data_IF_180683254449
#
_entry.id   IF_180683254449
#
_cell.length_a   1.000
_cell.length_b   1.000
_cell.length_c   1.000
_cell.angle_alpha   90.00
_cell.angle_beta   90.00
_cell.angle_gamma   90.00
#
_symmetry.space_group_name_H-M   'P 1'
#
loop_
_entity.id
_entity.type
_entity.pdbx_description
1 polymer ?
#
# COMPACT_ATOMS: atom_id res chain seq x y z
N UNK A 1 28.87 -3.31 18.62
CA UNK A 1 28.67 -3.70 17.13
C UNK A 1 28.00 -4.24 16.57
N UNK A 2 27.76 -5.51 17.10
CA UNK A 2 27.26 -6.11 16.31
C UNK A 2 25.37 -6.54 16.46
N UNK A 3 24.40 -5.85 17.28
CA UNK A 3 23.46 -5.14 17.89
C UNK A 3 23.17 -4.25 16.16
N UNK A 4 24.03 -3.10 16.61
CA UNK A 4 24.19 -2.23 15.60
C UNK A 4 24.05 -2.16 13.94
N UNK A 5 24.99 -3.46 13.39
CA UNK A 5 24.81 -3.97 12.29
C UNK A 5 23.49 -4.46 12.14
N UNK A 6 23.13 -5.21 12.91
CA UNK A 6 21.87 -6.15 12.55
C UNK A 6 20.65 -4.96 12.56
N UNK A 7 20.96 -3.72 13.23
CA UNK A 7 19.67 -3.08 12.57
C UNK A 7 19.70 -2.23 11.68
N UNK A 8 21.21 -1.87 10.90
CA UNK A 8 21.39 -1.18 9.58
C UNK A 8 20.99 -1.85 8.56
N UNK A 9 20.86 -3.51 8.49
CA UNK A 9 20.82 -4.29 7.59
C UNK A 9 19.31 -4.23 7.61
N UNK A 10 18.47 -4.07 8.74
CA UNK A 10 17.30 -4.55 8.79
C UNK A 10 16.67 -3.21 8.00
N UNK A 11 16.98 -2.09 8.22
CA UNK A 11 16.27 -0.79 7.79
C UNK A 11 17.17 -0.77 5.96
N UNK A 12 18.22 -1.45 6.32
CA UNK A 12 18.53 -1.33 4.26
C UNK A 12 17.35 -2.03 3.59
N UNK A 13 17.21 -3.80 4.31
CA UNK A 13 16.24 -4.41 3.80
C UNK A 13 15.08 -3.94 3.77
N UNK A 14 14.09 -3.40 4.42
CA UNK A 14 12.79 -2.62 5.02
C UNK A 14 13.23 -1.46 3.85
N UNK A 15 14.02 -0.64 3.29
CA UNK A 15 14.11 0.47 2.36
C UNK A 15 13.81 -0.49 1.19
N UNK A 16 14.40 -1.44 0.80
CA UNK A 16 14.25 -2.35 -0.11
C UNK A 16 12.66 -2.66 -0.90
N UNK A 17 12.16 -3.72 0.25
CA UNK A 17 11.20 -4.38 0.02
C UNK A 17 9.87 -3.39 0.54
N UNK A 18 9.71 -2.85 0.06
CA UNK A 18 7.88 -1.84 0.10
C UNK A 18 7.27 -2.99 0.89
N UNK A 19 6.13 -2.42 1.71
CA UNK A 19 5.18 -3.01 2.73
C UNK A 19 5.85 -4.00 3.93
N UNK A 20 7.24 -4.13 3.98
CA UNK A 20 7.58 -4.78 5.26
C UNK A 20 7.59 -3.90 6.69
N UNK A 21 6.55 -4.48 7.43
CA UNK A 21 6.43 -4.08 8.33
C UNK A 21 7.30 -3.70 9.75
N UNK A 22 6.80 -2.90 11.23
CA UNK A 22 7.21 -3.12 12.04
C UNK A 22 6.99 -3.05 13.36
N UNK A 23 7.38 -3.03 14.29
CA UNK A 23 6.21 -3.20 15.40
C UNK A 23 5.02 -1.81 15.22
N UNK A 24 5.68 -0.95 15.17
CA UNK A 24 4.43 -0.06 15.21
C UNK A 24 3.93 0.58 13.94
N UNK A 25 3.83 -0.52 13.20
CA UNK A 25 3.14 -0.40 11.72
C UNK A 25 1.70 -0.39 12.07
N UNK A 26 0.81 0.59 11.40
CA UNK A 26 -0.59 1.22 12.21
C UNK A 26 -0.96 0.16 11.06
N UNK A 27 -2.89 0.03 11.49
CA UNK A 27 -3.83 -0.71 10.93
C UNK A 27 -3.93 -0.37 9.46
N UNK A 28 -3.68 1.33 9.26
CA UNK A 28 -3.66 2.09 7.86
C UNK A 28 -2.76 1.99 7.17
N UNK A 29 -1.50 1.62 7.55
CA UNK A 29 -0.31 1.39 7.05
C UNK A 29 -0.40 0.09 6.30
N UNK A 30 -1.00 -0.68 7.03
CA UNK A 30 -0.55 -2.38 6.41
C UNK A 30 -1.56 -2.83 5.44
N UNK A 31 -3.11 -2.19 5.85
CA UNK A 31 -4.09 -2.08 4.63
C UNK A 31 -4.06 -1.71 3.66
N UNK A 32 -3.36 -0.49 3.77
CA UNK A 32 -2.83 -0.20 2.41
C UNK A 32 -2.01 -0.20 1.78
N UNK A 33 -1.17 -1.10 2.13
CA UNK A 33 -0.39 -2.03 1.55
C UNK A 33 -0.59 -3.46 0.71
N UNK A 34 -1.50 -4.17 1.50
CA UNK A 34 -2.49 -5.24 1.05
C UNK A 34 -2.89 -4.61 0.20
N UNK A 35 -3.86 -3.63 -0.19
CA UNK A 35 -4.74 -3.00 -1.45
C UNK A 35 -3.86 -2.71 -2.17
N UNK A 36 -2.55 -2.06 -2.31
CA UNK A 36 -1.47 -1.99 -2.95
C UNK A 36 -1.48 -2.94 -3.93
N UNK A 37 -0.93 -4.27 -3.41
CA UNK A 37 0.00 -5.43 -3.76
C UNK A 37 -1.74 -5.97 -4.56
N UNK A 38 -2.78 -6.17 -4.23
CA UNK A 38 -3.87 -6.33 -4.82
C UNK A 38 -3.88 -5.83 -5.99
N UNK A 39 -4.02 -4.60 -5.87
CA UNK A 39 -3.78 -3.77 -7.21
C UNK A 39 -2.86 -4.05 -8.52
N UNK A 40 -1.51 -4.07 -8.00
CA UNK A 40 -0.52 -4.32 -8.99
C UNK A 40 -0.67 -5.93 -9.05
N UNK A 41 -1.41 -7.11 -8.69
CA UNK A 41 -1.17 -8.42 -8.65
C UNK A 41 -2.51 -8.53 -9.43
N UNK A 42 -3.43 -7.55 -9.63
CA UNK A 42 -4.72 -7.51 -10.91
C UNK A 42 -4.06 -6.86 -12.36
N UNK A 43 -3.42 -5.64 -11.97
CA UNK A 43 -2.60 -5.46 -13.18
C UNK A 43 -1.47 -6.48 -14.26
N UNK A 44 -0.98 -7.27 -13.09
CA UNK A 44 0.28 -7.12 -13.60
C UNK A 44 -0.15 -8.92 -13.96
N UNK A 45 -1.19 -9.39 -13.64
CA UNK A 45 -1.73 -10.92 -14.63
C UNK A 45 -2.80 -10.50 -15.67
N UNK A 46 -2.56 -10.84 -16.80
CA UNK A 46 -3.31 -10.18 -18.02
C UNK A 46 -4.65 -11.17 -17.56
N UNK A 47 -4.72 -12.67 -17.21
CA UNK A 47 -5.96 -13.09 -17.14
C UNK A 47 -7.09 -12.35 -16.07
N UNK A 48 -6.60 -12.09 -15.09
CA UNK A 48 -7.11 -11.15 -13.93
C UNK A 48 -7.54 -10.46 -14.31
N UNK A 49 -6.71 -9.08 -14.91
CA UNK A 49 -7.08 -7.60 -15.29
C UNK A 49 -8.53 -8.44 -16.73
N UNK A 50 -8.34 -9.05 -17.75
CA UNK A 50 -9.34 -9.04 -18.42
C UNK A 50 -10.64 -9.84 -17.69
N UNK A 51 -10.71 -10.53 -16.81
CA UNK A 51 -11.33 -11.19 -15.94
C UNK A 51 -12.34 -9.81 -15.31
N UNK A 52 -11.69 -8.98 -14.71
CA UNK A 52 -12.24 -8.01 -13.96
C UNK A 52 -13.07 -6.63 -15.29
N UNK A 53 -11.76 -6.54 -16.36
CA UNK A 53 -12.60 -6.13 -17.64
C UNK A 53 -13.92 -6.61 -18.40
N UNK A 54 -13.89 -7.89 -18.26
CA UNK A 54 -15.17 -8.67 -18.57
C UNK A 54 -16.17 -8.53 -18.10
N UNK A 55 -15.65 -8.34 -16.47
CA UNK A 55 -16.81 -8.32 -15.35
C UNK A 55 -17.85 -6.59 -15.44
N UNK A 56 -16.90 -5.92 -16.04
CA UNK A 56 -17.23 -4.37 -15.50
C UNK A 56 -17.79 -3.87 -17.10
N UNK A 57 -17.57 -4.57 -18.64
CA UNK A 57 -18.10 -4.05 -19.10
C UNK A 57 -16.96 -2.92 -19.72
N UNK A 58 -15.84 -3.12 -19.47
CA UNK A 58 -15.08 -1.75 -19.22
C UNK A 58 -13.78 -2.27 -20.46
N UNK A 59 -13.00 -1.54 -21.19
CA UNK A 59 -11.50 -1.61 -21.81
C UNK A 59 -10.92 -2.48 -21.02
N UNK A 60 -9.74 -3.17 -21.58
CA UNK A 60 -8.64 -3.60 -20.07
C UNK A 60 -7.86 -2.32 -20.27
N UNK A 61 -7.51 -1.66 -21.10
CA UNK A 61 -6.63 -0.45 -21.01
C UNK A 61 -7.29 0.75 -19.63
N UNK A 62 -8.38 0.91 -19.93
CA UNK A 62 -9.68 1.78 -18.93
C UNK A 62 -9.39 1.49 -16.93
N UNK A 63 -9.39 -0.67 -17.16
CA UNK A 63 -9.42 -0.85 -15.96
C UNK A 63 -8.17 -0.47 -15.29
N UNK A 64 -6.86 -1.35 -16.43
CA UNK A 64 -5.64 -1.01 -16.07
C UNK A 64 -5.42 0.59 -15.40
N UNK A 65 -5.91 1.50 -15.78
CA UNK A 65 -5.26 2.52 -15.74
C UNK A 65 -6.32 3.22 -14.52
N UNK A 66 -7.43 2.73 -13.90
CA UNK A 66 -8.24 2.74 -12.82
C UNK A 66 -7.23 2.13 -11.42
N UNK A 67 -7.22 0.82 -11.88
CA UNK A 67 -6.15 0.26 -10.47
C UNK A 67 -5.16 0.54 -10.02
N UNK A 68 -4.36 1.89 -11.31
CA UNK A 68 -3.17 2.38 -10.85
C UNK A 68 -3.81 3.55 -9.99
N UNK A 69 -4.79 3.66 -10.39
CA UNK A 69 -5.15 5.11 -10.02
C UNK A 69 -5.83 4.92 -8.68
N UNK A 70 -6.35 3.78 -7.87
CA UNK A 70 -6.92 3.30 -7.03
C UNK A 70 -5.91 3.21 -5.59
N UNK A 71 -4.47 3.23 -6.36
CA UNK A 71 -2.93 2.80 -5.07
C UNK A 71 -3.04 3.73 -4.35
N UNK A 72 -2.73 5.06 -5.04
CA UNK A 72 -2.66 6.39 -4.76
C UNK A 72 -3.21 6.65 -2.78
N UNK A 73 -4.70 6.43 -2.35
CA UNK A 73 -5.10 6.12 -1.24
C UNK A 73 -6.33 5.26 -1.04
N UNK A 74 -5.93 3.97 -1.19
CA UNK A 74 -6.63 2.51 -1.36
C UNK A 74 -7.72 2.90 -0.28
N UNK A 75 -7.99 2.87 1.09
CA UNK A 75 -8.71 3.20 1.82
C UNK A 75 -8.61 4.44 2.69
N UNK A 76 -8.91 5.07 1.69
CA UNK A 76 -9.07 6.76 2.36
C UNK A 76 -7.51 7.69 3.08
N UNK A 77 -7.54 8.19 3.77
CA UNK A 77 -6.63 9.15 4.63
C UNK A 77 -6.50 8.32 5.59
N UNK A 78 -5.05 8.52 6.24
CA UNK A 78 -4.72 8.26 7.81
C UNK A 78 -5.49 8.95 8.60
N UNK A 79 -5.73 8.30 9.60
CA UNK A 79 -5.89 8.81 10.46
C UNK A 79 -5.39 9.85 11.35
N UNK A 80 -5.82 10.43 12.01
CA UNK A 80 -5.42 11.33 13.02
C UNK A 80 -4.16 11.27 13.67
N UNK A 81 -3.03 11.13 13.57
CA UNK A 81 -2.13 10.59 14.54
C UNK A 81 -2.48 11.55 15.50
N UNK A 82 -1.80 10.85 16.95
CA UNK A 82 -2.20 11.74 18.36
C UNK A 82 -1.34 12.72 18.62
N UNK A 83 -0.52 12.78 17.67
CA UNK A 83 0.71 14.32 18.16
C UNK A 83 -0.49 15.23 17.67
N UNK A 84 -1.03 15.15 16.46
CA UNK A 84 -2.14 16.19 15.96
C UNK A 84 -3.16 16.61 16.74
N UNK A 85 -3.46 15.54 17.30
CA UNK A 85 -5.08 15.67 17.88
C UNK A 85 -4.98 16.47 19.28
N UNK A 86 -3.85 17.04 19.75
CA UNK A 86 -3.65 17.61 20.62
C UNK A 86 -3.10 19.17 20.51
N UNK A 87 -3.32 19.66 19.30
CA UNK A 87 -3.07 20.97 18.53
C UNK A 87 -4.69 21.49 17.72
N UNK A 88 -5.99 20.45 18.16
CA UNK A 88 -6.97 20.97 17.64
C UNK A 88 -7.80 21.34 19.10
N UNK A 89 -7.25 20.68 20.24
CA UNK A 89 -8.17 20.98 21.31
C UNK A 89 -7.59 22.31 22.52
N UNK A 90 -7.18 23.19 21.51
CA UNK A 90 -6.62 24.54 22.48
C UNK A 90 -7.51 25.50 21.68
#
# INVERSE_FOLDING_TARGET
ADKLRTQQELERLQAKYLGTGHPDTTSWEWKSNIHRDTYSSIVGHPPLLSYIALATNESVTKVRAEMIRKMIQPIGPPPMREEDTFMVGQ
#
